data_IF_441638956850
#
_entry.id   IF_441638956850
#
_cell.length_a   1.000
_cell.length_b   1.000
_cell.length_c   1.000
_cell.angle_alpha   90.00
_cell.angle_beta   90.00
_cell.angle_gamma   90.00
#
_symmetry.space_group_name_H-M   'P 1'
#
loop_
_entity.id
_entity.type
_entity.pdbx_description
1 polymer ?
2 non-polymer ?
3 non-polymer ?
4 non-polymer ?
5 water ?
#
# COMPACT_ATOMS: atom_id res chain seq x y z
N UNK A 5 5.37 8.04 -18.00
CA UNK A 5 5.66 6.79 -18.69
C UNK A 5 4.96 5.59 -18.09
N UNK A 6 3.73 5.33 -18.55
CA UNK A 6 2.98 4.16 -18.12
C UNK A 6 3.30 3.00 -19.05
N UNK A 7 3.47 1.83 -18.47
CA UNK A 7 3.74 0.64 -19.19
C UNK A 7 2.61 -0.35 -19.02
N UNK A 8 1.88 -0.62 -20.09
CA UNK A 8 0.78 -1.56 -20.04
C UNK A 8 1.34 -2.97 -20.15
N UNK A 9 0.98 -3.83 -19.21
CA UNK A 9 1.51 -5.20 -19.15
C UNK A 9 0.30 -6.07 -18.86
N UNK A 10 -0.23 -6.72 -19.89
CA UNK A 10 -1.54 -7.34 -19.77
C UNK A 10 -2.55 -6.31 -19.33
N UNK A 11 -3.29 -6.65 -18.28
CA UNK A 11 -4.35 -5.80 -17.76
C UNK A 11 -3.86 -4.88 -16.65
N UNK A 12 -2.55 -4.79 -16.41
CA UNK A 12 -1.97 -3.99 -15.35
C UNK A 12 -1.16 -2.85 -15.96
N UNK A 13 -0.85 -1.86 -15.12
CA UNK A 13 -0.05 -0.71 -15.53
C UNK A 13 1.06 -0.51 -14.52
N UNK A 14 2.27 -0.27 -15.03
CA UNK A 14 3.45 -0.04 -14.21
C UNK A 14 4.07 1.30 -14.57
N UNK A 15 4.45 2.07 -13.57
CA UNK A 15 5.02 3.40 -13.80
C UNK A 15 6.24 3.57 -12.91
N UNK A 16 7.39 3.89 -13.51
CA UNK A 16 8.59 4.13 -12.71
C UNK A 16 8.47 5.47 -12.01
N UNK A 17 8.74 5.48 -10.70
CA UNK A 17 8.68 6.70 -9.90
C UNK A 17 10.05 7.21 -9.49
N UNK A 18 11.04 6.35 -9.44
CA UNK A 18 12.40 6.67 -9.01
C UNK A 18 13.31 5.58 -9.55
N UNK A 19 14.63 5.76 -9.49
CA UNK A 19 15.53 4.74 -10.07
C UNK A 19 15.26 3.30 -9.59
N UNK A 20 14.82 3.12 -8.36
CA UNK A 20 14.59 1.78 -7.82
C UNK A 20 13.14 1.56 -7.40
N UNK A 21 12.19 2.38 -7.88
CA UNK A 21 10.81 2.32 -7.39
C UNK A 21 9.84 2.39 -8.56
N UNK A 22 8.86 1.49 -8.57
CA UNK A 22 7.80 1.47 -9.57
C UNK A 22 6.46 1.36 -8.85
N UNK A 23 5.43 1.97 -9.46
CA UNK A 23 4.06 1.83 -8.99
C UNK A 23 3.38 0.75 -9.84
N UNK A 24 2.71 -0.21 -9.17
CA UNK A 24 1.87 -1.18 -9.85
C UNK A 24 0.41 -0.77 -9.74
N UNK A 25 -0.35 -0.97 -10.82
CA UNK A 25 -1.76 -0.60 -10.85
C UNK A 25 -2.58 -1.74 -11.45
N UNK A 26 -3.64 -2.12 -10.74
CA UNK A 26 -4.56 -3.15 -11.18
C UNK A 26 -5.99 -2.63 -11.06
N UNK A 27 -6.92 -3.31 -11.73
CA UNK A 27 -8.28 -2.80 -11.88
C UNK A 27 -9.28 -3.90 -11.56
N UNK A 28 -10.36 -3.50 -10.88
CA UNK A 28 -11.44 -4.43 -10.59
C UNK A 28 -12.74 -3.73 -10.89
N UNK A 29 -13.57 -4.36 -11.73
CA UNK A 29 -14.92 -3.86 -11.95
C UNK A 29 -15.70 -4.04 -10.67
N UNK A 30 -16.01 -2.93 -10.02
CA UNK A 30 -16.93 -2.99 -8.90
C UNK A 30 -18.30 -2.59 -9.39
N UNK A 31 -19.25 -3.50 -9.43
CA UNK A 31 -20.61 -3.13 -9.82
C UNK A 31 -21.10 -1.95 -9.01
N UNK A 32 -21.47 -0.87 -9.70
CA UNK A 32 -21.89 0.36 -9.06
C UNK A 32 -20.81 1.43 -8.95
N UNK A 33 -19.56 1.11 -9.28
CA UNK A 33 -18.48 2.08 -9.19
C UNK A 33 -17.55 2.11 -10.40
N UNK A 34 -17.80 1.32 -11.43
CA UNK A 34 -16.89 1.24 -12.55
C UNK A 34 -15.66 0.41 -12.22
N UNK A 35 -14.66 0.52 -13.08
CA UNK A 35 -13.43 -0.24 -12.93
C UNK A 35 -12.45 0.56 -12.08
N UNK A 36 -12.22 0.12 -10.86
CA UNK A 36 -11.46 0.90 -9.88
C UNK A 36 -9.99 0.52 -9.92
N UNK A 37 -9.13 1.52 -10.12
CA UNK A 37 -7.68 1.33 -10.06
C UNK A 37 -7.22 1.25 -8.62
N UNK A 38 -6.29 0.35 -8.35
CA UNK A 38 -5.59 0.30 -7.08
C UNK A 38 -4.08 0.25 -7.33
N UNK A 39 -3.34 1.06 -6.58
CA UNK A 39 -1.89 1.18 -6.72
C UNK A 39 -1.15 0.56 -5.54
N UNK A 40 -0.02 -0.08 -5.84
CA UNK A 40 0.98 -0.44 -4.85
C UNK A 40 2.36 -0.12 -5.35
N UNK A 41 3.40 -0.62 -4.68
CA UNK A 41 4.77 -0.28 -5.02
C UNK A 41 5.64 -1.51 -5.19
N UNK A 42 6.68 -1.35 -5.98
CA UNK A 42 7.74 -2.34 -6.17
C UNK A 42 9.05 -1.60 -5.98
N UNK A 43 9.91 -2.13 -5.10
CA UNK A 43 11.17 -1.46 -4.76
C UNK A 43 12.31 -2.44 -4.95
N UNK A 44 13.33 -2.03 -5.71
CA UNK A 44 14.55 -2.82 -5.78
C UNK A 44 15.50 -2.32 -4.70
N UNK A 45 15.94 -3.24 -3.85
CA UNK A 45 16.91 -2.97 -2.80
C UNK A 45 18.11 -3.88 -3.07
N UNK A 46 19.10 -3.35 -3.78
CA UNK A 46 20.26 -4.16 -4.14
C UNK A 46 19.83 -5.32 -5.02
N UNK A 47 20.13 -6.54 -4.57
CA UNK A 47 19.83 -7.74 -5.34
C UNK A 47 18.51 -8.39 -5.01
N UNK A 48 17.57 -7.65 -4.44
CA UNK A 48 16.26 -8.22 -4.15
C UNK A 48 15.19 -7.16 -4.37
N UNK A 49 13.95 -7.62 -4.44
CA UNK A 49 12.79 -6.78 -4.69
C UNK A 49 11.83 -6.90 -3.51
N UNK A 50 11.22 -5.76 -3.15
CA UNK A 50 10.26 -5.67 -2.07
C UNK A 50 8.96 -5.14 -2.66
N UNK A 51 7.82 -5.70 -2.25
CA UNK A 51 6.53 -5.31 -2.78
C UNK A 51 5.67 -4.73 -1.67
N UNK A 52 4.97 -3.63 -1.97
CA UNK A 52 3.96 -3.06 -1.10
C UNK A 52 2.60 -3.24 -1.77
N UNK A 53 1.73 -4.02 -1.11
CA UNK A 53 0.34 -4.33 -1.52
C UNK A 53 0.26 -5.33 -2.66
N UNK A 54 -0.72 -6.24 -2.58
CA UNK A 54 -1.03 -7.07 -3.74
C UNK A 54 -1.85 -6.26 -4.73
N UNK A 55 -2.17 -6.90 -5.86
CA UNK A 55 -3.24 -6.43 -6.73
C UNK A 55 -4.58 -6.92 -6.17
N UNK A 56 -5.67 -6.61 -6.88
CA UNK A 56 -6.99 -7.03 -6.40
C UNK A 56 -7.13 -8.54 -6.34
N UNK A 57 -6.51 -9.28 -7.27
CA UNK A 57 -6.74 -10.71 -7.39
C UNK A 57 -5.42 -11.48 -7.42
N UNK A 58 -5.54 -12.79 -7.18
CA UNK A 58 -4.38 -13.67 -7.30
C UNK A 58 -3.80 -13.61 -8.71
N UNK A 59 -4.66 -13.71 -9.74
CA UNK A 59 -4.15 -13.71 -11.11
C UNK A 59 -3.40 -12.41 -11.42
N UNK A 60 -3.95 -11.27 -10.99
CA UNK A 60 -3.25 -10.01 -11.22
C UNK A 60 -1.94 -9.96 -10.46
N UNK A 61 -1.93 -10.49 -9.23
CA UNK A 61 -0.72 -10.46 -8.43
C UNK A 61 0.36 -11.35 -9.04
N UNK A 62 -0.03 -12.52 -9.57
CA UNK A 62 0.92 -13.34 -10.32
C UNK A 62 1.49 -12.55 -11.50
N UNK A 63 0.66 -11.72 -12.14
CA UNK A 63 1.16 -10.92 -13.24
C UNK A 63 2.16 -9.85 -12.77
N UNK A 64 1.96 -9.28 -11.57
CA UNK A 64 3.00 -8.40 -11.02
C UNK A 64 4.32 -9.15 -10.91
N UNK A 65 4.27 -10.37 -10.40
CA UNK A 65 5.51 -11.15 -10.26
C UNK A 65 6.13 -11.45 -11.62
N UNK A 66 5.30 -11.68 -12.64
CA UNK A 66 5.80 -11.88 -13.99
C UNK A 66 6.50 -10.63 -14.50
N UNK A 67 5.88 -9.45 -14.28
CA UNK A 67 6.52 -8.21 -14.71
C UNK A 67 7.85 -8.01 -14.00
N UNK A 68 7.90 -8.30 -12.69
CA UNK A 68 9.15 -8.19 -11.94
C UNK A 68 10.21 -9.10 -12.55
N UNK A 69 9.84 -10.34 -12.87
CA UNK A 69 10.80 -11.27 -13.45
C UNK A 69 11.34 -10.74 -14.78
N UNK A 70 10.48 -10.19 -15.62
CA UNK A 70 10.93 -9.74 -16.93
C UNK A 70 11.71 -8.43 -16.86
N UNK A 71 11.30 -7.50 -15.99
CA UNK A 71 11.85 -6.15 -15.99
C UNK A 71 12.96 -5.95 -14.98
N UNK A 72 13.00 -6.74 -13.89
CA UNK A 72 14.01 -6.63 -12.86
C UNK A 72 14.83 -7.91 -12.72
N UNK A 73 14.16 -9.05 -12.71
CA UNK A 73 14.85 -10.35 -12.72
C UNK A 73 15.72 -10.54 -11.48
N UNK A 74 15.14 -10.22 -10.32
CA UNK A 74 15.72 -10.50 -9.02
C UNK A 74 14.63 -11.08 -8.12
N UNK A 75 15.01 -11.87 -7.12
CA UNK A 75 13.99 -12.49 -6.25
C UNK A 75 13.22 -11.44 -5.47
N UNK A 76 11.95 -11.73 -5.22
CA UNK A 76 11.11 -10.89 -4.37
C UNK A 76 11.27 -11.39 -2.95
N UNK A 77 11.96 -10.62 -2.10
CA UNK A 77 12.29 -11.06 -0.75
C UNK A 77 11.09 -11.03 0.19
N UNK A 78 10.18 -10.07 0.02
CA UNK A 78 9.06 -9.94 0.93
C UNK A 78 8.03 -9.02 0.30
N UNK A 79 6.82 -9.10 0.84
CA UNK A 79 5.75 -8.17 0.54
C UNK A 79 5.13 -7.73 1.85
N UNK A 80 4.77 -6.46 1.93
CA UNK A 80 3.99 -5.93 3.04
C UNK A 80 2.69 -5.36 2.47
N UNK A 81 1.59 -5.64 3.15
CA UNK A 81 0.27 -5.23 2.69
C UNK A 81 -0.33 -4.30 3.74
N UNK A 82 -1.10 -3.30 3.27
CA UNK A 82 -1.35 -2.13 4.10
C UNK A 82 -2.73 -2.06 4.76
N UNK A 83 -3.67 -2.96 4.43
CA UNK A 83 -4.84 -3.22 5.29
C UNK A 83 -5.63 -4.37 4.67
N UNK A 84 -6.62 -4.85 5.43
CA UNK A 84 -7.38 -6.06 5.07
C UNK A 84 -8.61 -5.74 4.22
N UNK A 85 -8.37 -5.13 3.06
CA UNK A 85 -9.35 -5.00 1.99
C UNK A 85 -8.77 -5.63 0.72
N UNK A 86 -9.65 -5.95 -0.23
CA UNK A 86 -9.26 -6.75 -1.40
C UNK A 86 -8.22 -6.05 -2.26
N UNK A 87 -8.30 -4.71 -2.39
CA UNK A 87 -7.34 -4.01 -3.23
C UNK A 87 -5.90 -4.16 -2.73
N UNK A 88 -5.71 -4.42 -1.43
CA UNK A 88 -4.38 -4.49 -0.83
C UNK A 88 -3.95 -5.91 -0.49
N UNK A 89 -4.88 -6.83 -0.23
CA UNK A 89 -4.53 -8.18 0.19
C UNK A 89 -5.16 -9.27 -0.67
N UNK A 90 -5.93 -8.91 -1.70
CA UNK A 90 -6.65 -9.90 -2.48
C UNK A 90 -5.79 -10.93 -3.16
N UNK A 91 -4.49 -10.63 -3.35
CA UNK A 91 -3.61 -11.56 -4.04
C UNK A 91 -2.63 -12.29 -3.14
N UNK A 92 -2.94 -12.40 -1.85
CA UNK A 92 -2.03 -13.04 -0.91
C UNK A 92 -1.65 -14.45 -1.34
N UNK A 93 -2.63 -15.24 -1.81
CA UNK A 93 -2.34 -16.63 -2.21
C UNK A 93 -1.28 -16.68 -3.30
N UNK A 94 -1.31 -15.73 -4.25
CA UNK A 94 -0.30 -15.74 -5.30
C UNK A 94 1.10 -15.48 -4.75
N UNK A 95 1.23 -14.59 -3.76
CA UNK A 95 2.52 -14.39 -3.13
C UNK A 95 2.99 -15.67 -2.43
N UNK A 96 2.08 -16.34 -1.73
CA UNK A 96 2.45 -17.56 -1.04
C UNK A 96 2.80 -18.67 -2.02
N UNK A 97 2.04 -18.79 -3.11
CA UNK A 97 2.38 -19.79 -4.12
C UNK A 97 3.77 -19.57 -4.70
N UNK A 98 4.21 -18.31 -4.75
CA UNK A 98 5.52 -17.95 -5.26
C UNK A 98 6.64 -18.07 -4.22
N UNK A 99 6.30 -18.41 -2.98
CA UNK A 99 7.31 -18.54 -1.94
C UNK A 99 7.76 -17.24 -1.30
N UNK A 100 6.97 -16.18 -1.39
CA UNK A 100 7.37 -14.86 -0.90
C UNK A 100 6.89 -14.69 0.54
N UNK A 101 7.79 -14.25 1.42
CA UNK A 101 7.43 -13.97 2.80
C UNK A 101 6.52 -12.74 2.85
N UNK A 102 5.42 -12.85 3.59
CA UNK A 102 4.41 -11.78 3.61
C UNK A 102 4.21 -11.24 5.01
N UNK A 103 3.94 -9.92 5.08
CA UNK A 103 3.82 -9.16 6.31
C UNK A 103 2.59 -8.26 6.27
N UNK A 104 1.95 -8.11 7.41
CA UNK A 104 0.82 -7.18 7.56
C UNK A 104 0.73 -6.79 9.02
N UNK A 105 0.10 -5.65 9.28
CA UNK A 105 -0.32 -5.32 10.64
C UNK A 105 -0.99 -6.53 11.28
N UNK A 106 -0.61 -6.83 12.53
CA UNK A 106 -1.27 -7.90 13.27
C UNK A 106 -2.79 -7.80 13.16
N UNK A 107 -3.31 -6.57 13.26
CA UNK A 107 -4.76 -6.40 13.19
C UNK A 107 -5.29 -6.77 11.81
N UNK A 108 -4.54 -6.47 10.74
CA UNK A 108 -4.96 -6.91 9.41
C UNK A 108 -5.04 -8.42 9.33
N UNK A 109 -4.07 -9.13 9.91
CA UNK A 109 -4.11 -10.59 9.87
C UNK A 109 -5.28 -11.12 10.69
N UNK A 110 -5.58 -10.47 11.81
CA UNK A 110 -6.74 -10.88 12.60
C UNK A 110 -8.04 -10.68 11.83
N UNK A 111 -8.16 -9.57 11.10
CA UNK A 111 -9.37 -9.25 10.36
C UNK A 111 -9.48 -10.01 9.04
N UNK A 112 -8.38 -10.53 8.52
CA UNK A 112 -8.39 -11.06 7.16
C UNK A 112 -9.49 -12.09 6.91
N UNK A 113 -9.64 -13.14 7.72
CA UNK A 113 -10.68 -14.14 7.40
C UNK A 113 -12.07 -13.55 7.27
N UNK A 114 -12.50 -12.69 8.21
CA UNK A 114 -13.84 -12.13 8.11
C UNK A 114 -14.00 -11.20 6.92
N UNK A 115 -12.90 -10.61 6.45
CA UNK A 115 -12.94 -9.78 5.25
C UNK A 115 -12.83 -10.61 3.97
N UNK A 116 -12.76 -11.94 4.08
CA UNK A 116 -12.57 -12.75 2.91
C UNK A 116 -11.16 -12.75 2.36
N UNK A 117 -10.19 -12.31 3.16
CA UNK A 117 -8.80 -12.26 2.77
C UNK A 117 -8.06 -13.44 3.39
N UNK A 118 -6.93 -13.76 2.80
CA UNK A 118 -5.97 -14.70 3.37
C UNK A 118 -4.94 -13.88 4.18
N UNK A 119 -4.68 -14.30 5.42
CA UNK A 119 -3.74 -13.56 6.25
C UNK A 119 -2.31 -13.65 5.71
N UNK A 120 -1.53 -12.60 5.98
CA UNK A 120 -0.10 -12.69 5.74
C UNK A 120 0.53 -13.67 6.73
N UNK A 121 1.75 -14.11 6.39
CA UNK A 121 2.43 -15.11 7.20
C UNK A 121 2.98 -14.49 8.49
N UNK A 122 3.27 -13.20 8.48
CA UNK A 122 3.92 -12.56 9.60
C UNK A 122 3.14 -11.31 9.99
N UNK A 123 3.16 -11.00 11.29
CA UNK A 123 2.42 -9.88 11.85
C UNK A 123 3.37 -8.79 12.32
N UNK A 124 3.11 -7.57 11.87
CA UNK A 124 3.79 -6.37 12.36
C UNK A 124 3.07 -5.86 13.60
N UNK A 125 3.86 -5.44 14.58
CA UNK A 125 3.30 -4.71 15.71
C UNK A 125 3.98 -3.34 15.79
N UNK A 126 3.33 -2.44 16.52
CA UNK A 126 3.71 -1.03 16.45
C UNK A 126 3.89 -0.45 17.83
N UNK A 127 4.88 0.43 17.95
CA UNK A 127 5.10 1.17 19.18
C UNK A 127 3.96 2.15 19.40
N UNK A 128 3.90 2.70 20.63
CA UNK A 128 2.86 3.66 20.96
C UNK A 128 2.87 4.86 20.02
N UNK A 129 4.04 5.27 19.55
CA UNK A 129 4.15 6.42 18.66
C UNK A 129 3.88 6.09 17.20
N UNK A 130 3.55 4.85 16.87
CA UNK A 130 3.17 4.49 15.52
C UNK A 130 4.24 3.76 14.72
N UNK A 131 5.50 3.88 15.07
CA UNK A 131 6.55 3.23 14.27
C UNK A 131 6.53 1.73 14.51
N UNK A 132 6.76 0.97 13.43
CA UNK A 132 6.79 -0.48 13.53
C UNK A 132 7.87 -0.90 14.53
N UNK A 133 7.58 -1.93 15.29
CA UNK A 133 8.59 -2.55 16.13
C UNK A 133 9.57 -3.27 15.19
N UNK A 134 10.83 -2.85 15.14
CA UNK A 134 11.72 -3.35 14.08
C UNK A 134 11.92 -4.85 14.10
N UNK A 135 11.83 -5.50 15.26
CA UNK A 135 11.97 -6.95 15.30
C UNK A 135 10.90 -7.66 14.48
N UNK A 136 9.73 -7.04 14.29
CA UNK A 136 8.64 -7.65 13.51
C UNK A 136 8.75 -7.37 12.03
N UNK A 137 9.65 -6.48 11.61
CA UNK A 137 9.85 -6.16 10.19
C UNK A 137 11.31 -6.37 9.81
N UNK A 138 11.82 -7.59 9.98
CA UNK A 138 13.24 -7.83 9.67
C UNK A 138 13.48 -7.74 8.17
N UNK A 139 14.66 -7.25 7.82
CA UNK A 139 15.10 -7.23 6.41
C UNK A 139 14.23 -6.37 5.52
N UNK A 140 13.62 -5.33 6.08
CA UNK A 140 12.78 -4.44 5.29
C UNK A 140 13.57 -3.41 4.49
N UNK A 141 14.90 -3.38 4.61
CA UNK A 141 15.69 -2.47 3.83
C UNK A 141 15.26 -1.03 3.98
N UNK A 142 14.99 -0.35 2.85
CA UNK A 142 14.58 1.06 2.91
C UNK A 142 13.13 1.27 3.31
N UNK A 143 12.31 0.23 3.48
CA UNK A 143 10.91 0.42 3.81
C UNK A 143 10.78 0.79 5.29
N UNK A 144 10.15 1.93 5.55
CA UNK A 144 9.91 2.42 6.91
C UNK A 144 8.40 2.41 7.13
N UNK A 145 7.93 1.51 8.00
CA UNK A 145 6.51 1.24 8.16
C UNK A 145 5.98 1.99 9.37
N UNK A 146 4.86 2.70 9.18
CA UNK A 146 4.31 3.57 10.21
C UNK A 146 2.80 3.37 10.28
N UNK A 147 2.30 3.14 11.50
CA UNK A 147 0.87 3.10 11.75
C UNK A 147 0.42 4.49 12.19
N UNK A 148 -0.36 5.22 11.38
CA UNK A 148 -0.67 6.61 11.71
C UNK A 148 -1.88 6.79 12.62
N UNK A 149 -2.54 5.69 13.00
CA UNK A 149 -3.81 5.77 13.69
C UNK A 149 -4.94 5.35 12.78
N UNK A 150 -6.12 5.10 13.35
CA UNK A 150 -7.25 4.65 12.52
C UNK A 150 -7.76 5.75 11.61
N UNK A 151 -8.10 5.36 10.38
CA UNK A 151 -8.56 6.32 9.39
C UNK A 151 -9.46 5.68 8.36
N UNK A 152 -8.92 5.43 7.16
CA UNK A 152 -9.66 4.66 6.16
C UNK A 152 -10.13 3.34 6.74
N UNK A 153 -9.26 2.68 7.52
CA UNK A 153 -9.63 1.55 8.35
C UNK A 153 -8.87 1.65 9.66
N UNK A 154 -9.27 0.82 10.62
CA UNK A 154 -8.56 0.83 11.89
C UNK A 154 -7.16 0.24 11.78
N UNK A 155 -6.91 -0.60 10.78
CA UNK A 155 -5.63 -1.30 10.64
C UNK A 155 -4.71 -0.68 9.60
N UNK A 156 -5.12 0.41 8.94
CA UNK A 156 -4.31 0.96 7.85
C UNK A 156 -2.89 1.33 8.28
N UNK A 157 -1.91 0.93 7.48
CA UNK A 157 -0.52 1.30 7.72
C UNK A 157 0.04 1.98 6.47
N UNK A 158 1.20 2.63 6.64
CA UNK A 158 1.81 3.46 5.61
C UNK A 158 3.29 3.14 5.54
N UNK A 159 3.92 3.50 4.42
CA UNK A 159 5.30 3.08 4.15
C UNK A 159 6.07 4.21 3.48
N UNK A 160 7.20 4.59 4.06
CA UNK A 160 8.13 5.51 3.42
C UNK A 160 9.28 4.71 2.83
N UNK A 161 9.89 5.25 1.78
CA UNK A 161 11.03 4.59 1.14
C UNK A 161 12.27 5.43 1.42
N UNK A 162 13.10 4.97 2.36
CA UNK A 162 14.32 5.68 2.69
C UNK A 162 15.20 5.84 1.45
N UNK A 163 15.89 6.97 1.36
CA UNK A 163 16.71 7.25 0.19
C UNK A 163 15.95 7.75 -1.01
N UNK A 164 14.65 7.99 -0.88
CA UNK A 164 13.83 8.59 -1.91
C UNK A 164 12.98 9.68 -1.28
N UNK A 165 12.26 10.41 -2.12
CA UNK A 165 11.30 11.41 -1.68
C UNK A 165 9.88 10.86 -1.64
N UNK A 166 9.71 9.54 -1.55
CA UNK A 166 8.42 8.87 -1.73
C UNK A 166 7.90 8.36 -0.39
N UNK A 167 6.62 8.60 -0.14
CA UNK A 167 5.89 7.95 0.94
C UNK A 167 4.54 7.49 0.42
N UNK A 168 4.09 6.34 0.92
CA UNK A 168 2.90 5.66 0.43
C UNK A 168 1.82 5.69 1.51
N UNK A 169 0.69 6.32 1.21
CA UNK A 169 -0.39 6.41 2.16
C UNK A 169 -1.48 5.38 2.01
N UNK A 170 -1.42 4.58 0.95
CA UNK A 170 -2.45 3.57 0.74
C UNK A 170 -3.82 4.21 0.60
N UNK A 171 -4.82 3.58 1.21
CA UNK A 171 -6.16 4.17 1.09
C UNK A 171 -6.42 5.27 2.10
N UNK A 172 -5.46 5.60 2.97
CA UNK A 172 -5.67 6.70 3.91
C UNK A 172 -5.71 8.04 3.19
N UNK A 173 -4.87 8.22 2.18
CA UNK A 173 -4.65 9.51 1.56
C UNK A 173 -5.32 9.55 0.20
N UNK A 174 -6.02 10.65 -0.08
CA UNK A 174 -6.59 10.94 -1.40
C UNK A 174 -5.86 12.13 -2.02
N UNK A 175 -5.99 12.26 -3.33
CA UNK A 175 -5.22 13.29 -4.04
C UNK A 175 -5.75 14.69 -3.70
N UNK A 176 -4.95 15.69 -4.07
CA UNK A 176 -5.21 17.07 -3.69
C UNK A 176 -6.48 17.64 -4.31
N UNK A 177 -7.06 16.99 -5.31
CA UNK A 177 -8.29 17.42 -5.95
C UNK A 177 -9.45 16.47 -5.71
N UNK A 178 -9.28 15.49 -4.83
CA UNK A 178 -10.32 14.50 -4.59
C UNK A 178 -11.57 15.15 -4.03
N UNK A 179 -12.73 14.64 -4.46
CA UNK A 179 -14.01 15.16 -3.99
C UNK A 179 -14.48 14.52 -2.69
N UNK A 180 -14.02 13.31 -2.39
CA UNK A 180 -14.51 12.61 -1.21
C UNK A 180 -13.39 11.73 -0.65
N UNK A 181 -13.68 11.10 0.47
CA UNK A 181 -12.76 10.16 1.11
C UNK A 181 -13.02 8.72 0.71
N UNK A 182 -13.89 8.48 -0.27
CA UNK A 182 -14.02 7.14 -0.82
C UNK A 182 -14.85 6.24 0.09
N UNK A 183 -14.42 5.00 0.20
CA UNK A 183 -15.16 3.99 0.96
C UNK A 183 -14.89 4.19 2.45
N UNK A 184 -15.90 4.69 3.17
CA UNK A 184 -15.82 4.89 4.61
C UNK A 184 -16.50 3.77 5.39
N UNK A 185 -16.82 2.65 4.72
CA UNK A 185 -17.54 1.57 5.39
C UNK A 185 -16.85 1.04 6.63
N UNK A 186 -15.52 0.98 6.62
CA UNK A 186 -14.75 0.50 7.76
C UNK A 186 -13.93 1.61 8.42
N UNK A 187 -14.28 2.87 8.16
CA UNK A 187 -13.45 3.98 8.57
C UNK A 187 -13.73 4.39 10.01
N UNK A 188 -12.72 5.01 10.62
CA UNK A 188 -12.83 5.67 11.91
C UNK A 188 -12.96 7.17 11.61
N UNK A 189 -14.21 7.64 11.54
CA UNK A 189 -14.43 9.02 11.13
C UNK A 189 -13.92 10.03 12.15
N UNK A 190 -13.96 9.67 13.44
CA UNK A 190 -13.50 10.61 14.46
C UNK A 190 -12.00 10.89 14.34
N UNK A 191 -11.20 9.85 14.05
CA UNK A 191 -9.75 9.93 14.12
C UNK A 191 -9.09 10.11 12.77
N UNK A 192 -9.85 10.08 11.67
CA UNK A 192 -9.27 10.10 10.33
C UNK A 192 -8.36 11.30 10.13
N UNK A 193 -8.83 12.51 10.48
CA UNK A 193 -8.05 13.70 10.22
C UNK A 193 -6.70 13.65 10.92
N UNK A 194 -6.70 13.28 12.20
CA UNK A 194 -5.45 13.22 12.94
C UNK A 194 -4.51 12.17 12.35
N UNK A 195 -5.08 11.03 11.91
CA UNK A 195 -4.25 9.98 11.33
C UNK A 195 -3.62 10.43 10.02
N UNK A 196 -4.36 11.17 9.19
CA UNK A 196 -3.77 11.69 7.97
C UNK A 196 -2.62 12.64 8.27
N UNK A 197 -2.80 13.52 9.26
CA UNK A 197 -1.73 14.45 9.62
C UNK A 197 -0.53 13.72 10.21
N UNK A 198 -0.79 12.64 10.98
CA UNK A 198 0.32 11.88 11.56
C UNK A 198 1.17 11.23 10.47
N UNK A 199 0.52 10.74 9.40
CA UNK A 199 1.26 10.22 8.26
C UNK A 199 2.21 11.28 7.70
N UNK A 200 1.70 12.50 7.48
CA UNK A 200 2.54 13.56 6.96
C UNK A 200 3.71 13.87 7.87
N UNK A 201 3.48 13.89 9.18
CA UNK A 201 4.54 14.23 10.13
C UNK A 201 5.57 13.13 10.25
N UNK A 202 5.17 11.87 10.01
CA UNK A 202 6.12 10.76 10.07
C UNK A 202 7.10 10.80 8.91
N UNK A 203 6.70 11.35 7.77
CA UNK A 203 7.53 11.38 6.57
C UNK A 203 7.64 12.82 6.08
N UNK A 204 8.31 13.69 6.85
CA UNK A 204 8.29 15.12 6.50
C UNK A 204 9.07 15.47 5.24
N UNK A 205 10.04 14.66 4.83
CA UNK A 205 10.80 14.95 3.62
C UNK A 205 10.17 14.41 2.35
N UNK A 206 9.11 13.61 2.47
CA UNK A 206 8.49 12.98 1.30
C UNK A 206 7.75 14.03 0.48
N UNK A 207 8.24 14.29 -0.72
CA UNK A 207 7.59 15.23 -1.63
C UNK A 207 6.68 14.55 -2.64
N UNK A 208 6.82 13.24 -2.83
CA UNK A 208 5.96 12.47 -3.72
C UNK A 208 5.11 11.54 -2.86
N UNK A 209 3.81 11.80 -2.81
CA UNK A 209 2.88 11.03 -2.00
C UNK A 209 2.14 10.08 -2.92
N UNK A 210 2.37 8.79 -2.73
CA UNK A 210 1.73 7.74 -3.53
C UNK A 210 0.54 7.23 -2.74
N UNK A 211 -0.53 6.87 -3.44
CA UNK A 211 -1.76 6.48 -2.78
C UNK A 211 -2.50 5.44 -3.62
N UNK A 212 -3.57 4.89 -3.06
CA UNK A 212 -4.18 3.72 -3.66
C UNK A 212 -4.91 4.01 -4.97
N UNK A 213 -5.61 5.14 -5.07
CA UNK A 213 -6.57 5.30 -6.17
C UNK A 213 -6.33 6.52 -7.04
N UNK A 214 -5.20 7.20 -6.90
CA UNK A 214 -4.88 8.36 -7.70
C UNK A 214 -3.41 8.30 -8.05
N UNK A 215 -3.03 9.03 -9.11
CA UNK A 215 -1.63 9.16 -9.46
C UNK A 215 -0.88 9.84 -8.32
N UNK A 216 0.44 9.63 -8.23
CA UNK A 216 1.24 10.32 -7.20
C UNK A 216 1.01 11.82 -7.24
N UNK A 217 1.05 12.42 -6.06
CA UNK A 217 0.73 13.84 -5.90
C UNK A 217 1.76 14.47 -4.98
N UNK A 218 1.68 15.80 -4.85
CA UNK A 218 2.48 16.53 -3.90
C UNK A 218 1.90 16.35 -2.49
N UNK A 219 2.55 16.97 -1.51
CA UNK A 219 2.08 16.89 -0.13
C UNK A 219 0.74 17.57 0.08
N UNK A 220 0.26 18.34 -0.91
CA UNK A 220 -1.09 18.87 -0.84
C UNK A 220 -2.13 17.77 -0.74
N UNK A 221 -1.80 16.55 -1.18
CA UNK A 221 -2.72 15.44 -0.96
C UNK A 221 -2.96 15.21 0.52
N UNK A 222 -1.92 15.36 1.35
CA UNK A 222 -2.05 15.14 2.78
C UNK A 222 -2.88 16.24 3.41
N UNK A 223 -2.51 17.50 3.14
CA UNK A 223 -3.24 18.62 3.71
C UNK A 223 -4.70 18.60 3.28
N UNK A 224 -4.95 18.27 2.00
CA UNK A 224 -6.32 18.25 1.50
C UNK A 224 -7.12 17.10 2.11
N UNK A 225 -6.52 15.91 2.18
CA UNK A 225 -7.21 14.77 2.80
C UNK A 225 -7.56 15.08 4.25
N UNK A 226 -6.61 15.66 5.00
CA UNK A 226 -6.87 16.00 6.39
C UNK A 226 -7.97 17.04 6.50
N UNK A 227 -7.92 18.08 5.67
CA UNK A 227 -8.95 19.12 5.71
C UNK A 227 -10.33 18.54 5.39
N UNK A 228 -10.38 17.61 4.43
CA UNK A 228 -11.63 16.90 4.14
C UNK A 228 -12.10 16.08 5.34
N UNK A 229 -11.17 15.39 6.00
CA UNK A 229 -11.53 14.56 7.14
C UNK A 229 -11.93 15.40 8.36
N UNK A 230 -11.49 16.65 8.43
CA UNK A 230 -11.96 17.54 9.49
C UNK A 230 -13.48 17.64 9.49
N UNK A 231 -14.08 17.60 8.30
CA UNK A 231 -15.54 17.72 8.18
C UNK A 231 -16.27 16.48 8.67
N UNK A 232 -15.56 15.37 8.88
CA UNK A 232 -16.20 14.10 9.24
C UNK A 232 -16.64 14.04 10.69
N UNK A 233 -16.16 14.95 11.54
CA UNK A 233 -16.54 14.91 12.95
C UNK A 233 -17.43 16.10 13.32
X LIG B 1 -9.64 -0.22 2.01
X LIG C 1 -9.03 1.92 -1.41
X LIG D 1 -11.94 -1.34 -1.49
X LIG D 1 -13.45 -1.17 -1.63
X LIG D 1 -14.29 -1.79 -0.77
X LIG D 1 -15.69 -1.52 -0.91
X LIG D 1 -15.30 0.01 -2.51
X LIG D 1 -15.79 0.97 -3.33
X LIG D 1 -15.02 1.72 -4.14
X LIG D 1 -14.18 3.26 -5.51
X LIG D 1 -13.72 1.53 -4.13
X LIG D 1 -13.13 0.56 -3.27
X LIG D 1 -13.95 -0.18 -2.45
X LIG D 1 -11.99 0.60 0.51
X LIG D 1 -9.79 -0.50 0.12
X LIG D 1 -10.69 1.01 -1.44
X LIG D 1 -16.37 -2.03 -0.21
X LIG D 1 -16.13 -0.66 -1.77
X LIG D 1 -15.34 2.72 -5.03
X LIG D 1 -13.15 2.44 -4.97
X LIG D 1 -11.10 0.05 -0.53
X LIG E 1 -11.12 4.10 -0.69
X LIG E 1 -11.67 4.80 0.20
X LIG E 1 -9.92 3.65 -0.70
X LIG E 1 -11.96 3.74 -1.85
X LIG F 1 -10.45 -3.42 7.66
X LIG F 1 -10.83 -2.64 8.59
X LIG F 1 -9.29 -3.59 7.20
X LIG F 1 -11.51 -4.26 7.05
#
# INVERSE_FOLDING_TARGET
GSHMGDQRFGDLVFRQLAPNVWQHTSYLDMPGFGAVASNGLIVRDGGRVLVVDTAWTDDQTAQILNWIKQEINLPVALAVVTHAHQDKMGGMDALHAAGIATYANALSNQLAPQEGMVAAQHSLTFAANGWVEPATAPNFGPLKVFYPGPGHTSDNITVGIDGTDIAFGGCLIKDSKAKSLGNLGDADTEHYAASARAFGAAFPKASMIVMSHSAPDSRAAITHTARMADKLR
ZN ZN
ZN ZN
VKE C05 C06 C07 C08 C11 C12 C13 C15 C17 C18 C19 O01 O03 O04 O09 O10 O14 O16 P02
ACT C O OXT CH3
ACT C O OXT CH3
#
